data_IF_111796942525
#
_entry.id   IF_111796942525
#
_cell.length_a   1.000
_cell.length_b   1.000
_cell.length_c   1.000
_cell.angle_alpha   90.00
_cell.angle_beta   90.00
_cell.angle_gamma   90.00
#
_symmetry.space_group_name_H-M   'P 1'
#
loop_
_entity.id
_entity.type
_entity.pdbx_description
1 polymer ?
#
# COMPACT_ATOMS: atom_id res chain seq x y z
N UNK A 1 -18.45 -3.78 -16.40
CA UNK A 1 -17.07 -4.91 -16.61
C UNK A 1 -17.94 -5.76 -16.83
N UNK A 2 -17.43 -6.99 -17.53
CA UNK A 2 -18.35 -8.40 -18.27
C UNK A 2 -17.91 -9.37 -17.14
N UNK A 3 -18.69 -10.21 -16.59
CA UNK A 3 -18.98 -10.99 -16.00
C UNK A 3 -18.02 -11.55 -16.17
N UNK A 4 -17.28 -12.76 -15.12
CA UNK A 4 -16.19 -13.64 -15.39
C UNK A 4 -14.14 -12.82 -15.94
N UNK A 5 -14.13 -11.66 -15.95
CA UNK A 5 -13.12 -11.29 -16.43
C UNK A 5 -12.40 -10.31 -15.10
N UNK A 6 -11.15 -11.02 -15.10
CA UNK A 6 -9.99 -10.12 -14.34
C UNK A 6 -10.19 -8.44 -15.05
N UNK A 7 -9.73 -7.94 -13.50
CA UNK A 7 -9.98 -6.10 -13.62
C UNK A 7 -8.32 -5.71 -14.62
N UNK A 8 -7.92 -4.80 -15.02
CA UNK A 8 -7.12 -4.90 -15.66
C UNK A 8 -6.54 -3.88 -15.00
N UNK A 9 -5.30 -3.15 -14.85
CA UNK A 9 -4.69 -1.75 -14.11
C UNK A 9 -5.27 -0.71 -14.33
N UNK A 10 -5.10 -0.25 -15.57
CA UNK A 10 -5.92 0.61 -16.09
C UNK A 10 -7.12 1.27 -15.31
N UNK A 11 -8.24 0.13 -15.51
CA UNK A 11 -9.30 0.14 -14.56
C UNK A 11 -9.60 0.67 -13.09
N UNK A 12 -8.49 -0.15 -12.55
CA UNK A 12 -8.33 0.05 -10.96
C UNK A 12 -7.63 1.20 -10.97
N UNK A 13 -6.75 1.86 -11.52
CA UNK A 13 -5.88 2.91 -11.66
C UNK A 13 -7.35 4.49 -11.64
N UNK A 14 -7.95 4.30 -12.62
CA UNK A 14 -9.50 4.83 -13.09
C UNK A 14 -10.33 5.17 -11.99
N UNK A 15 -10.04 3.90 -11.42
CA UNK A 15 -11.71 3.77 -10.10
C UNK A 15 -10.75 5.04 -8.68
N UNK A 16 -9.44 5.01 -8.92
CA UNK A 16 -8.80 5.12 -7.97
C UNK A 16 -8.93 6.75 -8.25
N UNK A 17 -8.46 7.52 -9.09
CA UNK A 17 -8.42 8.48 -9.75
C UNK A 17 -9.74 9.36 -9.18
N UNK A 18 -11.11 8.57 -9.87
CA UNK A 18 -12.58 8.99 -9.93
C UNK A 18 -12.65 9.06 -8.53
N UNK A 19 -12.80 8.06 -7.78
CA UNK A 19 -13.22 7.68 -6.26
C UNK A 19 -12.69 8.44 -5.10
N UNK A 20 -11.16 8.69 -4.98
CA UNK A 20 -10.26 9.55 -4.31
C UNK A 20 -9.81 10.61 -4.66
N UNK A 21 -9.10 10.61 -6.23
CA UNK A 21 -7.80 11.77 -5.95
C UNK A 21 -9.66 12.86 -6.51
N UNK A 22 -9.98 12.86 -7.33
CA UNK A 22 -11.10 14.09 -7.73
C UNK A 22 -12.18 14.45 -6.58
N UNK A 23 -12.14 13.94 -5.73
CA UNK A 23 -13.10 14.44 -4.66
C UNK A 23 -12.42 14.95 -3.19
N UNK A 24 -12.40 16.37 -3.12
CA UNK A 24 -12.64 16.97 -1.78
C UNK A 24 -12.39 15.99 -0.48
N UNK A 25 -12.15 15.59 0.30
CA UNK A 25 -12.67 14.89 1.56
C UNK A 25 -11.66 15.71 2.48
N UNK A 26 -13.06 16.64 3.82
CA UNK A 26 -11.83 16.71 4.67
C UNK A 26 -12.23 15.60 5.64
N UNK A 27 -10.17 15.04 5.12
CA UNK A 27 -9.99 13.58 6.04
C UNK A 27 -9.27 14.54 7.39
N UNK A 28 -9.01 13.37 8.11
CA UNK A 28 -8.39 13.52 9.21
C UNK A 28 -6.87 12.87 9.24
N UNK A 29 -6.20 12.21 8.18
CA UNK A 29 -5.45 11.72 7.87
C UNK A 29 -5.03 12.28 6.37
N UNK A 30 -3.65 12.25 5.71
CA UNK A 30 -3.06 11.98 4.46
C UNK A 30 -3.34 11.06 3.91
N UNK A 31 -4.88 11.16 2.97
CA UNK A 31 -4.50 9.67 1.81
C UNK A 31 -3.63 9.66 1.12
N UNK A 32 -2.95 8.78 0.62
CA UNK A 32 -2.18 8.59 -0.52
C UNK A 32 -2.41 7.21 -1.31
N UNK A 33 -2.95 7.70 -2.70
CA UNK A 33 -3.07 6.11 -3.47
C UNK A 33 -1.78 6.29 -4.91
N UNK A 34 -1.15 5.40 -4.69
CA UNK A 34 -0.24 4.70 -5.87
C UNK A 34 -0.89 4.11 -7.29
N UNK A 35 -0.51 4.07 -7.85
CA UNK A 35 -1.05 3.45 -9.44
C UNK A 35 -0.68 1.97 -8.82
N UNK A 36 -1.24 1.54 -10.16
CA UNK A 36 -0.87 -0.17 -10.06
C UNK A 36 0.35 -0.66 -10.41
N UNK A 37 1.28 0.27 -10.76
CA UNK A 37 2.88 0.34 -11.37
C UNK A 37 3.94 0.19 -10.31
N UNK A 38 3.71 1.13 -9.14
CA UNK A 38 4.13 1.61 -8.36
C UNK A 38 4.84 0.40 -7.52
N UNK A 39 4.54 -0.21 -7.01
CA UNK A 39 4.67 -1.46 -6.68
C UNK A 39 6.09 -2.47 -7.30
N UNK A 40 5.31 -2.74 -8.52
CA UNK A 40 6.35 -3.50 -9.64
C UNK A 40 7.65 -2.89 -9.75
N UNK A 41 7.97 -1.19 -9.98
CA UNK A 41 8.86 -0.31 -10.53
C UNK A 41 9.67 -0.31 -8.91
N UNK A 42 8.74 -0.32 -7.82
CA UNK A 42 9.79 -0.21 -6.08
C UNK A 42 10.52 -1.92 -6.16
N UNK A 43 9.81 -2.88 -6.40
CA UNK A 43 10.35 -4.33 -6.23
C UNK A 43 11.67 -4.44 -7.53
N UNK A 44 11.55 -3.76 -8.74
CA UNK A 44 12.96 -4.03 -9.52
C UNK A 44 14.21 -3.32 -9.15
N UNK A 45 13.41 -2.10 -8.32
CA UNK A 45 14.96 -1.56 -8.18
C UNK A 45 15.07 -1.79 -6.87
N UNK A 46 14.48 -2.59 -5.98
CA UNK A 46 15.29 -3.41 -4.45
C UNK A 46 15.89 -4.39 -5.18
N UNK A 47 15.72 -5.34 -5.80
CA UNK A 47 15.94 -6.44 -6.21
C UNK A 47 17.46 -6.36 -7.44
N UNK A 48 17.65 -4.54 -7.82
CA UNK A 48 19.04 -4.34 -8.21
C UNK A 48 19.79 -3.74 -7.14
N UNK A 49 19.56 -3.18 -6.33
CA UNK A 49 20.42 -2.72 -5.02
C UNK A 49 20.90 -4.37 -3.60
N UNK A 50 20.27 -5.10 -4.25
CA UNK A 50 20.12 -6.24 -3.72
C UNK A 50 21.25 -7.08 -3.53
N UNK A 51 22.19 -6.52 -4.64
CA UNK A 51 23.09 -7.00 -5.12
C UNK A 51 24.39 -6.61 -4.57
N UNK A 52 24.14 -5.46 -3.66
CA UNK A 52 25.55 -4.47 -2.94
C UNK A 52 25.62 -4.95 -1.52
N UNK A 53 25.30 -5.48 -1.13
CA UNK A 53 25.21 -6.05 0.39
C UNK A 53 24.74 -4.84 1.43
N UNK A 54 24.14 -4.05 1.02
CA UNK A 54 24.26 -2.82 1.72
C UNK A 54 22.94 -2.15 1.13
N UNK A 55 21.54 -2.92 1.06
CA UNK A 55 20.29 -2.21 0.07
C UNK A 55 19.97 -0.90 0.75
N UNK A 56 19.86 -0.89 2.52
CA UNK A 56 19.11 -0.27 2.76
C UNK A 56 19.47 1.35 2.79
N UNK A 57 21.35 1.40 3.01
CA UNK A 57 21.75 2.30 3.02
C UNK A 57 22.09 2.75 1.52
N UNK A 58 22.18 2.01 0.81
CA UNK A 58 22.13 2.24 -0.67
C UNK A 58 21.01 3.01 -0.97
N UNK A 59 19.92 2.34 -0.69
CA UNK A 59 18.56 2.70 -0.87
C UNK A 59 18.03 4.70 -0.68
N UNK A 60 18.75 4.62 0.83
CA UNK A 60 18.28 5.80 1.44
C UNK A 60 19.22 6.52 1.23
N UNK A 61 20.51 6.88 0.99
CA UNK A 61 21.45 7.74 -0.11
C UNK A 61 20.85 7.99 -1.59
N UNK A 62 20.02 7.37 -1.79
CA UNK A 62 20.01 8.15 -3.68
C UNK A 62 18.67 8.83 -3.80
N UNK A 63 18.55 9.84 -3.51
CA UNK A 63 17.89 11.14 -3.43
C UNK A 63 16.73 11.05 -5.03
N UNK A 64 17.74 10.25 -6.12
CA UNK A 64 17.08 10.08 -7.66
C UNK A 64 16.01 9.02 -7.39
N UNK A 65 15.96 7.85 -6.08
CA UNK A 65 15.21 6.72 -6.65
C UNK A 65 14.00 7.19 -6.03
N UNK A 66 14.02 8.12 -4.76
CA UNK A 66 12.77 8.88 -4.31
C UNK A 66 12.31 9.24 -5.36
N UNK A 67 12.51 10.17 -5.96
CA UNK A 67 12.10 11.34 -7.20
C UNK A 67 11.34 10.07 -7.90
N UNK A 68 12.22 8.89 -8.40
CA UNK A 68 11.20 8.13 -9.29
C UNK A 68 10.58 6.91 -8.77
N UNK A 69 10.26 6.34 -7.80
CA UNK A 69 9.48 5.55 -7.27
C UNK A 69 8.40 6.76 -6.77
N UNK A 70 8.52 7.77 -5.89
CA UNK A 70 7.41 8.86 -5.78
C UNK A 70 7.53 9.91 -5.89
N UNK A 71 6.78 10.28 -7.26
CA UNK A 71 6.80 11.58 -7.61
C UNK A 71 5.44 12.47 -7.33
N UNK A 72 4.74 11.48 -6.84
CA UNK A 72 3.49 11.63 -6.22
C UNK A 72 3.90 12.65 -4.19
N UNK A 73 5.12 12.32 -3.93
CA UNK A 73 4.73 12.37 -2.75
C UNK A 73 6.22 13.63 -2.53
N UNK A 74 5.42 14.92 -2.72
CA UNK A 74 7.07 16.13 -2.98
C UNK A 74 7.03 16.17 -1.52
N UNK A 75 8.30 16.53 -0.98
CA UNK A 75 8.80 16.54 -0.04
C UNK A 75 8.17 17.65 1.38
N UNK A 76 7.34 18.48 0.73
CA UNK A 76 6.53 19.51 1.68
C UNK A 76 5.40 18.74 1.77
N UNK A 77 4.50 17.45 1.08
CA UNK A 77 3.44 16.65 1.46
C UNK A 77 3.92 15.57 2.71
N UNK A 78 5.03 15.68 2.55
CA UNK A 78 5.48 14.78 4.14
C UNK A 78 6.38 15.18 4.62
N UNK A 79 6.45 16.67 4.73
CA UNK A 79 7.55 17.93 5.37
C UNK A 79 6.50 17.69 7.26
N UNK A 80 5.84 17.30 7.33
CA UNK A 80 5.21 17.24 8.30
C UNK A 80 4.75 15.92 8.72
N UNK A 81 5.43 15.17 10.19
CA UNK A 81 5.49 13.66 10.50
C UNK A 81 3.63 13.57 10.37
N UNK A 82 2.69 13.48 10.24
CA UNK A 82 1.13 13.83 9.97
C UNK A 82 0.57 12.48 10.06
N UNK A 83 -0.11 11.82 10.70
CA UNK A 83 -0.67 10.69 10.06
C UNK A 83 -1.25 10.46 8.79
N UNK A 84 -0.66 9.65 8.11
CA UNK A 84 -0.13 9.32 6.67
C UNK A 84 -0.85 7.80 5.93
N UNK A 85 -1.64 7.74 5.15
CA UNK A 85 -1.96 6.37 4.50
C UNK A 85 -1.98 6.85 3.44
N UNK A 86 -1.23 5.15 2.95
CA UNK A 86 -0.60 4.82 1.63
C UNK A 86 -0.97 3.58 1.27
N UNK A 87 -1.87 4.00 0.19
CA UNK A 87 -2.45 2.73 -0.57
C UNK A 87 -1.86 1.79 -1.51
N UNK A 88 -1.43 0.58 -1.81
CA UNK A 88 -0.58 0.11 -2.62
C UNK A 88 -1.29 -0.89 -2.79
N UNK A 89 -1.76 -0.78 -4.43
CA UNK A 89 -2.43 -2.26 -4.96
C UNK A 89 -0.55 -3.03 -5.64
N UNK A 90 -0.89 -4.23 -5.31
CA UNK A 90 -0.04 -5.25 -5.90
C UNK A 90 -0.85 -5.78 -6.75
N UNK A 91 0.36 -6.23 -8.19
CA UNK A 91 -0.18 -7.21 -9.51
C UNK A 91 0.66 -8.11 -9.53
N UNK A 92 0.86 -9.35 -8.24
CA UNK A 92 1.37 -10.55 -9.28
C UNK A 92 1.20 -10.85 -10.12
N UNK A 93 1.56 -12.46 -10.70
CA UNK A 93 1.59 -12.96 -12.02
C UNK A 93 0.20 -13.00 -12.48
N UNK A 94 -1.06 -13.11 -11.81
CA UNK A 94 -2.27 -12.80 -12.53
C UNK A 94 -3.42 -12.91 -11.40
N UNK A 95 -3.03 -11.65 -10.02
CA UNK A 95 -3.62 -11.99 -9.18
C UNK A 95 -3.51 -10.42 -8.42
N UNK A 96 -4.17 -9.66 -8.14
CA UNK A 96 -4.53 -8.65 -7.43
C UNK A 96 -4.80 -8.59 -5.66
N UNK A 97 -3.90 -8.21 -5.44
CA UNK A 97 -3.71 -8.01 -3.41
C UNK A 97 -3.45 -6.25 -3.61
N UNK A 98 -3.88 -6.20 -1.80
CA UNK A 98 -3.85 -4.61 -1.22
C UNK A 98 -2.72 -4.86 -0.40
N UNK A 99 -1.78 -3.85 -0.06
CA UNK A 99 -0.98 -3.22 1.30
C UNK A 99 -1.58 -1.70 1.46
N UNK A 100 -1.40 -1.73 2.89
CA UNK A 100 -1.76 -0.54 3.21
C UNK A 100 -0.55 -0.01 4.35
N UNK A 101 -0.20 0.84 4.06
CA UNK A 101 1.46 1.73 4.57
C UNK A 101 0.75 2.94 5.24
N UNK A 102 0.38 2.57 6.85
CA UNK A 102 0.21 3.63 7.97
C UNK A 102 1.40 3.91 8.78
N UNK A 103 1.76 5.84 8.64
CA UNK A 103 2.93 6.29 9.46
C UNK A 103 2.10 7.29 10.38
N UNK A 104 2.79 7.20 11.55
CA UNK A 104 2.64 7.93 12.55
C UNK A 104 3.47 8.20 13.54
N UNK A 105 3.96 9.75 13.20
CA UNK A 105 5.21 10.47 13.82
C UNK A 105 6.66 9.35 13.76
N UNK A 106 6.91 8.80 14.50
CA UNK A 106 8.12 8.06 14.21
C UNK A 106 7.68 6.98 13.70
N UNK A 107 6.44 5.83 14.18
CA UNK A 107 6.43 4.56 13.59
C UNK A 107 5.51 4.82 12.58
N UNK A 108 5.72 3.20 12.00
CA UNK A 108 4.97 3.18 10.79
C UNK A 108 4.24 1.42 11.08
N UNK A 109 3.12 1.06 10.11
CA UNK A 109 2.25 -0.20 9.90
C UNK A 109 2.39 -0.63 8.72
N UNK A 110 2.54 -1.42 8.25
CA UNK A 110 2.53 -2.32 6.67
C UNK A 110 1.48 -3.26 6.93
N UNK A 111 -0.19 -3.47 6.53
CA UNK A 111 -0.86 -4.61 6.31
C UNK A 111 -1.00 -5.38 4.64
N UNK A 112 -0.81 -6.16 4.47
CA UNK A 112 -0.87 -6.83 3.62
C UNK A 112 -2.42 -7.45 3.42
N UNK A 113 -3.36 -6.96 2.69
CA UNK A 113 -4.72 -7.86 2.35
C UNK A 113 -4.68 -8.60 0.82
N UNK A 114 -5.33 -9.62 1.23
CA UNK A 114 -5.09 -10.81 0.31
C UNK A 114 -6.81 -11.65 0.11
N UNK A 115 -7.90 -11.28 -0.64
CA UNK A 115 -8.31 -12.38 -1.06
C UNK A 115 -8.51 -13.51 -1.62
N UNK A 116 -7.34 -13.78 -1.73
CA UNK A 116 -7.20 -15.40 -1.62
C UNK A 116 -5.57 -16.18 -1.51
N UNK A 117 -5.82 -16.29 -0.40
CA UNK A 117 -4.74 -17.42 0.32
C UNK A 117 -3.32 -18.04 -0.39
N UNK A 118 -2.31 -17.47 -1.22
CA UNK A 118 -1.52 -18.31 -1.43
C UNK A 118 -0.79 -18.00 -2.57
N UNK A 119 -0.89 -17.09 -4.00
CA UNK A 119 -0.08 -16.03 -4.90
C UNK A 119 1.13 -15.19 -4.41
N UNK A 120 1.03 -14.55 -3.20
CA UNK A 120 2.16 -13.59 -3.12
C UNK A 120 2.54 -13.86 -1.40
N UNK A 121 3.61 -13.66 -1.34
CA UNK A 121 4.81 -13.81 -0.61
C UNK A 121 4.51 -12.80 0.68
N UNK A 122 3.52 -12.82 1.80
CA UNK A 122 3.77 -10.89 2.50
C UNK A 122 4.87 -10.83 2.59
N UNK A 123 6.36 -11.77 2.79
CA UNK A 123 7.73 -11.14 3.76
C UNK A 123 8.30 -10.45 2.68
N UNK A 124 8.19 -10.98 1.26
CA UNK A 124 8.93 -10.45 0.05
C UNK A 124 7.63 -8.93 -0.14
N UNK A 125 7.33 -8.74 0.18
CA UNK A 125 6.13 -7.87 -0.24
C UNK A 125 6.75 -6.77 0.90
N UNK A 126 6.29 -7.09 2.09
CA UNK A 126 6.90 -5.84 3.04
C UNK A 126 8.53 -5.78 3.20
N UNK A 127 9.30 -6.50 2.70
CA UNK A 127 10.80 -6.20 2.15
C UNK A 127 10.74 -4.91 1.71
N UNK A 128 10.34 -5.08 0.56
CA UNK A 128 10.01 -3.89 -0.59
C UNK A 128 9.55 -3.15 0.02
N UNK A 129 8.37 -2.94 0.46
CA UNK A 129 7.35 -1.87 1.09
C UNK A 129 8.32 -1.10 2.27
N UNK A 130 9.04 -1.62 3.21
CA UNK A 130 10.10 -1.28 4.23
C UNK A 130 11.28 -0.51 4.01
N UNK A 131 11.95 -1.14 2.40
CA UNK A 131 13.15 -0.44 1.98
C UNK A 131 12.49 1.05 1.37
N UNK A 132 11.08 1.12 0.78
CA UNK A 132 10.75 1.76 -0.15
C UNK A 132 10.35 3.42 0.95
N UNK A 133 9.54 2.56 1.85
CA UNK A 133 9.02 3.29 3.06
C UNK A 133 10.10 4.72 3.88
N UNK A 134 11.39 3.90 4.07
CA UNK A 134 12.72 4.47 4.25
C UNK A 134 13.34 5.39 3.25
N UNK A 135 12.64 5.22 2.01
CA UNK A 135 13.19 6.63 1.05
C UNK A 135 11.90 7.49 1.35
N UNK A 136 10.89 7.24 1.34
CA UNK A 136 9.77 8.66 2.05
C UNK A 136 9.93 9.46 3.03
N UNK A 137 10.07 8.28 4.28
CA UNK A 137 10.06 9.10 5.36
C UNK A 137 10.98 8.72 5.53
N UNK A 138 12.15 9.67 6.96
CA UNK A 138 13.10 8.98 7.78
C UNK A 138 12.52 8.18 9.24
N UNK A 139 12.31 7.30 8.54
CA UNK A 139 11.70 6.20 10.11
C UNK A 139 13.19 5.05 9.91
N UNK A 140 13.27 4.39 11.06
CA UNK A 140 14.02 3.62 11.30
C UNK A 140 12.92 2.29 11.14
N UNK A 141 13.71 1.35 10.17
CA UNK A 141 12.91 0.23 9.75
C UNK A 141 12.48 -1.10 10.72
N UNK A 142 13.46 -0.55 12.35
CA UNK A 142 13.18 -1.64 13.18
C UNK A 142 12.10 -0.80 13.89
N UNK A 143 11.11 0.07 13.25
CA UNK A 143 9.90 0.60 14.15
C UNK A 143 8.73 0.02 13.07
N UNK A 144 9.01 -0.51 11.91
CA UNK A 144 7.84 -0.84 11.37
C UNK A 144 7.42 -2.10 11.38
N UNK A 145 6.50 -2.06 11.61
CA UNK A 145 5.30 -3.60 11.94
C UNK A 145 5.07 -3.46 10.67
N UNK A 146 4.64 -5.15 11.17
CA UNK A 146 3.97 -5.93 9.52
C UNK A 146 2.66 -6.65 9.88
N UNK A 147 2.05 -6.84 9.19
CA UNK A 147 0.91 -7.33 9.67
C UNK A 147 0.22 -7.85 8.15
N UNK A 148 -0.73 -9.15 8.35
CA UNK A 148 -1.43 -9.94 7.22
C UNK A 148 -2.53 -9.75 7.67
N UNK A 149 -3.50 -8.85 6.98
CA UNK A 149 -5.06 -8.71 7.38
C UNK A 149 -6.18 -9.77 6.52
N UNK A 150 -6.57 -10.79 7.64
CA UNK A 150 -7.68 -11.41 7.21
C UNK A 150 -8.90 -10.74 6.25
N UNK A 151 -9.33 -11.15 5.30
CA UNK A 151 -10.43 -10.42 4.57
C UNK A 151 -10.79 -11.60 3.89
N UNK A 152 -12.43 -11.13 3.60
CA UNK A 152 -13.51 -12.22 2.94
C UNK A 152 -12.60 -12.68 1.49
N UNK A 153 -12.63 -13.91 1.78
CA UNK A 153 -12.04 -14.77 0.65
C UNK A 153 -13.18 -14.66 -0.32
N UNK A 154 -12.39 -14.46 -1.57
CA UNK A 154 -13.13 -14.89 -3.11
C UNK A 154 -13.07 -16.34 -3.43
N UNK A 155 -14.36 -16.18 -3.69
CA UNK A 155 -14.90 -17.90 -4.21
C UNK A 155 -14.59 -17.96 -5.64
N UNK A 156 -14.25 -17.14 -6.45
CA UNK A 156 -13.76 -17.20 -7.86
C UNK A 156 -12.02 -16.82 -7.97
N UNK A 157 -11.56 -17.43 -9.13
CA UNK A 157 -10.29 -16.86 -10.15
C UNK A 157 -10.46 -15.93 -10.00
N UNK A 158 -11.23 -14.70 -10.56
CA UNK A 158 -11.03 -13.28 -11.11
C UNK A 158 -11.64 -12.40 -10.65
N UNK A 159 -11.94 -12.29 -9.06
CA UNK A 159 -13.13 -11.22 -8.53
C UNK A 159 -12.02 -10.85 -7.74
N UNK A 160 -10.55 -11.10 -7.51
CA UNK A 160 -9.34 -10.20 -6.70
C UNK A 160 -9.32 -9.23 -7.05
N UNK A 161 -9.73 -8.13 -8.73
CA UNK A 161 -9.36 -6.56 -8.66
C UNK A 161 -10.19 -6.17 -7.70
N UNK A 162 -11.95 -6.66 -7.70
CA UNK A 162 -13.12 -5.90 -7.35
C UNK A 162 -12.95 -6.51 -5.67
N UNK A 163 -12.38 -6.84 -5.30
CA UNK A 163 -12.18 -7.10 -3.77
C UNK A 163 -11.10 -6.40 -3.34
N UNK A 164 -9.88 -5.42 -4.14
CA UNK A 164 -8.83 -4.83 -3.86
C UNK A 164 -10.06 -3.55 -3.48
N UNK A 165 -10.90 -3.11 -4.53
CA UNK A 165 -11.31 -1.96 -4.60
C UNK A 165 -12.53 -1.52 -3.46
N UNK A 166 -13.29 -2.50 -2.94
CA UNK A 166 -13.87 -2.40 -1.78
C UNK A 166 -12.75 -2.97 -0.46
N UNK A 167 -11.80 -3.15 -0.59
CA UNK A 167 -10.74 -2.59 0.36
C UNK A 167 -10.35 -1.36 0.58
N UNK A 168 -10.40 -1.04 -0.77
CA UNK A 168 -9.61 0.31 -0.85
C UNK A 168 -10.88 1.29 -0.21
N UNK A 169 -12.22 1.56 -0.64
CA UNK A 169 -13.27 1.94 -0.27
C UNK A 169 -13.83 1.60 0.99
N UNK A 170 -13.30 0.68 1.68
CA UNK A 170 -13.76 0.21 3.55
C UNK A 170 -12.61 0.71 4.22
N UNK A 171 -11.44 0.75 3.56
CA UNK A 171 -10.34 1.26 4.72
C UNK A 171 -10.59 2.79 4.58
N UNK A 172 -10.75 3.86 3.22
CA UNK A 172 -11.22 4.92 3.26
C UNK A 172 -12.34 5.38 4.09
N UNK A 173 -13.42 4.59 4.42
CA UNK A 173 -14.51 5.28 5.05
C UNK A 173 -14.04 5.16 6.51
N UNK A 174 -13.18 4.22 7.20
CA UNK A 174 -13.08 4.12 8.50
C UNK A 174 -11.95 5.06 8.87
N UNK A 175 -11.68 5.32 7.74
CA UNK A 175 -10.27 6.90 8.21
C UNK A 175 -11.43 7.75 8.80
N UNK A 176 -11.96 8.40 7.88
CA UNK A 176 -12.74 9.58 7.72
C UNK A 176 -13.77 9.18 9.32
N UNK A 177 -14.00 8.35 9.46
CA UNK A 177 -14.53 7.91 10.87
C UNK A 177 -13.99 8.38 12.05
N UNK A 178 -12.48 8.91 11.80
CA UNK A 178 -11.37 8.71 13.28
C UNK A 178 -11.54 8.06 13.68
N UNK A 179 -10.51 6.88 12.90
CA UNK A 179 -10.33 5.52 13.77
C UNK A 179 -8.67 5.53 13.43
N UNK A 180 -8.35 5.89 14.49
CA UNK A 180 -6.56 6.32 14.43
C UNK A 180 -6.21 4.88 15.49
N UNK A 181 -7.10 4.22 15.67
CA UNK A 181 -7.34 2.87 16.90
C UNK A 181 -7.38 1.47 16.02
N UNK A 182 -7.88 1.48 15.18
CA UNK A 182 -8.38 0.17 14.42
C UNK A 182 -7.34 -1.20 13.82
N UNK A 183 -6.18 -1.00 14.43
CA UNK A 183 -4.58 -1.75 13.55
C UNK A 183 -4.50 -2.47 14.88
N UNK A 184 -4.79 -2.39 16.62
CA UNK A 184 -4.43 -3.70 17.25
C UNK A 184 -4.30 -4.64 16.95
N UNK A 185 -3.46 -6.10 16.92
CA UNK A 185 -3.73 -7.55 16.21
C UNK A 185 -5.54 -7.79 16.61
N UNK A 186 -5.93 -7.48 17.67
CA UNK A 186 -7.83 -7.73 17.98
C UNK A 186 -8.73 -7.76 17.28
N UNK A 187 -8.83 -6.46 16.75
CA UNK A 187 -9.61 -5.44 16.12
C UNK A 187 -9.59 -5.73 14.21
N UNK A 188 -8.27 -6.48 13.97
CA UNK A 188 -8.34 -6.66 12.06
C UNK A 188 -9.47 -7.82 11.93
N UNK A 189 -10.14 -8.34 12.33
CA UNK A 189 -11.33 -9.38 11.62
C UNK A 189 -12.43 -8.53 11.54
N UNK A 190 -12.55 -7.12 11.43
CA UNK A 190 -13.60 -6.52 10.60
C UNK A 190 -13.37 -5.40 9.26
N UNK A 191 -12.20 -5.58 8.91
CA UNK A 191 -12.39 -5.21 7.23
C UNK A 191 -12.80 -5.87 6.29
N UNK A 192 -14.30 -6.60 6.53
CA UNK A 192 -15.58 -6.72 5.43
C UNK A 192 -16.73 -7.00 6.17
N UNK A 193 -17.04 -6.27 6.28
CA UNK A 193 -18.66 -6.47 6.49
C UNK A 193 -19.95 -5.10 5.49
#
# INVERSE_FOLDING_TARGET
MYKGRYLRGDVINMYINEAFLKKPHEQLHKMFYVNTFWFTKASELVARYDKTNHVEEAMIKNTNLRKSICPEFHDKDMQGKLPAWIFVPIHGKNHWSLAIIRIHNDDAWLAHLDSFRGPHDPEAIFHVLKLVLCLIVPIDPALVMTGIMNVEQQQDGHSCGKHILQMLAGASKKESDGLDRCFREEELRYIAT
#
